data_IF_082068463048
#
_entry.id   IF_082068463048
#
_cell.length_a   1.000
_cell.length_b   1.000
_cell.length_c   1.000
_cell.angle_alpha   90.00
_cell.angle_beta   90.00
_cell.angle_gamma   90.00
#
_symmetry.space_group_name_H-M   'P 1'
#
loop_
_entity.id
_entity.type
_entity.pdbx_description
1 polymer ?
#
# COMPACT_ATOMS: atom_id res chain seq x y z
N UNK A 1 37.74 -2.90 6.17
CA UNK A 1 36.85 -3.11 6.63
C UNK A 1 35.96 -3.21 5.73
N UNK A 2 35.48 -4.24 4.58
CA UNK A 2 34.39 -4.29 3.97
C UNK A 2 33.10 -4.24 4.66
N UNK A 3 32.47 -3.67 5.26
CA UNK A 3 30.65 -3.77 5.34
C UNK A 3 30.28 -4.97 4.62
N UNK A 4 30.19 -6.21 4.93
CA UNK A 4 29.29 -7.09 4.47
C UNK A 4 27.37 -6.27 4.55
N UNK A 5 27.63 -5.81 2.87
CA UNK A 5 25.82 -5.15 2.96
C UNK A 5 25.26 -6.16 3.73
N UNK A 6 24.26 -6.26 4.65
CA UNK A 6 23.78 -7.66 5.26
C UNK A 6 22.52 -7.47 4.32
N UNK A 7 22.55 -8.79 3.60
CA UNK A 7 21.01 -8.88 2.28
C UNK A 7 20.15 -8.72 2.79
N UNK A 8 18.83 -7.76 2.78
CA UNK A 8 17.80 -7.59 2.71
C UNK A 8 16.90 -9.07 2.68
N UNK A 9 16.06 -9.15 2.99
CA UNK A 9 15.21 -10.79 2.31
C UNK A 9 14.39 -9.76 1.71
N UNK A 10 13.92 -10.54 0.65
CA UNK A 10 12.76 -10.55 -0.36
C UNK A 10 11.38 -10.09 -0.09
N UNK A 11 10.60 -9.34 -0.49
CA UNK A 11 8.63 -9.51 0.04
C UNK A 11 8.45 -10.96 0.05
N UNK A 12 8.81 -11.69 -0.54
CA UNK A 12 8.17 -13.36 -0.63
C UNK A 12 8.86 -14.09 0.86
N UNK A 13 10.03 -13.60 1.65
CA UNK A 13 10.87 -14.25 2.29
C UNK A 13 9.98 -13.92 4.05
N UNK A 14 9.33 -12.84 3.88
CA UNK A 14 8.82 -11.98 5.42
C UNK A 14 7.62 -12.34 5.33
N UNK A 15 6.54 -13.21 4.27
CA UNK A 15 4.78 -13.38 3.92
C UNK A 15 4.89 -15.03 4.88
N UNK A 16 3.89 -14.29 5.88
CA UNK A 16 3.42 -15.19 6.92
C UNK A 16 2.38 -16.17 6.52
N UNK A 17 2.72 -17.30 5.56
CA UNK A 17 2.63 -17.89 4.69
C UNK A 17 1.09 -18.68 5.60
N UNK A 18 1.44 -19.16 6.48
CA UNK A 18 0.31 -20.28 7.14
C UNK A 18 -1.01 -19.04 7.76
N UNK A 19 -0.54 -18.35 8.21
CA UNK A 19 -1.89 -16.90 8.28
C UNK A 19 -2.98 -16.53 7.23
N UNK A 20 -1.62 -16.01 6.14
CA UNK A 20 -2.33 -15.75 4.58
C UNK A 20 -2.79 -16.92 3.92
N UNK A 21 -2.84 -17.90 3.80
CA UNK A 21 -3.10 -18.75 3.25
C UNK A 21 -4.69 -19.31 4.14
N UNK A 22 -4.63 -19.20 5.02
CA UNK A 22 -5.95 -19.77 6.18
C UNK A 22 -6.88 -18.33 6.19
N UNK A 23 -6.25 -16.93 6.49
CA UNK A 23 -7.03 -16.05 6.86
C UNK A 23 -7.06 -14.92 6.16
N UNK A 24 -6.49 -14.98 5.01
CA UNK A 24 -5.77 -13.97 4.05
C UNK A 24 -6.49 -14.37 2.15
N UNK A 25 -6.71 -15.17 2.38
CA UNK A 25 -7.28 -15.66 0.54
C UNK A 25 -8.41 -15.16 0.81
N UNK A 26 -8.98 -14.93 -0.29
CA UNK A 26 -10.62 -14.35 -0.82
C UNK A 26 -11.60 -15.57 -0.63
N UNK A 27 -12.77 -15.51 -0.22
CA UNK A 27 -13.64 -16.50 -0.43
C UNK A 27 -14.51 -15.88 -0.82
N UNK A 28 -15.05 -14.54 -1.37
CA UNK A 28 -15.34 -13.80 -2.90
C UNK A 28 -14.57 -13.02 -3.74
N UNK A 29 -14.92 -12.78 -4.39
CA UNK A 29 -14.14 -11.72 -5.74
C UNK A 29 -14.38 -10.33 -4.95
N UNK A 30 -13.51 -9.60 -5.12
CA UNK A 30 -13.44 -8.61 -4.67
C UNK A 30 -14.51 -7.87 -5.59
N UNK A 31 -15.31 -6.51 -5.28
CA UNK A 31 -16.54 -5.45 -5.50
C UNK A 31 -15.63 -4.93 -6.29
N UNK A 32 -14.59 -4.21 -6.06
CA UNK A 32 -14.04 -3.38 -6.30
C UNK A 32 -12.71 -3.41 -7.32
N UNK A 33 -11.91 -4.24 -7.37
CA UNK A 33 -10.32 -5.14 -7.66
C UNK A 33 -10.72 -6.03 -8.88
N UNK A 34 -10.60 -5.58 -9.91
CA UNK A 34 -11.08 -6.45 -11.51
C UNK A 34 -9.46 -6.46 -12.14
N UNK A 35 -9.40 -7.68 -12.48
CA UNK A 35 -8.11 -7.50 -13.48
C UNK A 35 -7.80 -6.72 -14.66
N UNK A 36 -8.96 -6.23 -15.35
CA UNK A 36 -8.91 -5.11 -16.40
C UNK A 36 -8.33 -3.68 -15.50
N UNK A 37 -9.18 -3.75 -14.34
CA UNK A 37 -8.75 -2.32 -13.33
C UNK A 37 -7.38 -2.18 -13.53
N UNK A 38 -6.89 -3.26 -12.73
CA UNK A 38 -5.24 -3.60 -12.01
C UNK A 38 -4.39 -3.49 -13.13
N UNK A 39 -4.70 -3.96 -13.85
CA UNK A 39 -3.48 -3.74 -15.42
C UNK A 39 -3.83 -2.76 -16.14
N UNK A 40 -4.99 -1.88 -16.31
CA UNK A 40 -5.12 -0.87 -17.02
C UNK A 40 -4.46 0.05 -15.97
N UNK A 41 -4.35 -0.10 -14.49
CA UNK A 41 -3.57 0.61 -13.86
C UNK A 41 -1.82 0.73 -13.57
N UNK A 42 -1.37 -0.24 -14.67
CA UNK A 42 0.08 -0.84 -14.08
C UNK A 42 0.35 -2.33 -12.99
N UNK A 43 -1.05 -2.69 -12.29
CA UNK A 43 -0.08 -3.71 -11.99
C UNK A 43 -0.58 -5.04 -13.04
N UNK A 44 0.50 -5.45 -13.12
CA UNK A 44 0.86 -6.29 -14.14
C UNK A 44 1.10 -7.71 -13.65
N UNK A 45 2.82 -7.92 -13.06
CA UNK A 45 3.13 -9.10 -12.00
C UNK A 45 2.59 -9.84 -10.88
N UNK A 46 1.77 -8.48 -10.31
CA UNK A 46 1.27 -9.06 -9.02
C UNK A 46 -0.25 -8.89 -8.64
N UNK A 47 -0.55 -9.07 -10.03
CA UNK A 47 -2.07 -8.91 -10.40
C UNK A 47 -2.67 -9.87 -9.31
N UNK A 48 -2.25 -11.12 -9.39
CA UNK A 48 -2.88 -12.36 -8.80
C UNK A 48 -2.95 -12.09 -6.97
N UNK A 49 -1.56 -11.53 -6.67
CA UNK A 49 -1.83 -10.43 -5.01
C UNK A 49 -2.88 -10.35 -4.42
N UNK A 50 -3.43 -9.11 -5.41
CA UNK A 50 -4.77 -8.57 -5.55
C UNK A 50 -6.01 -9.56 -5.74
N UNK A 51 -6.32 -10.13 -6.21
CA UNK A 51 -7.24 -10.58 -6.78
C UNK A 51 -7.43 -12.13 -5.69
N UNK A 52 -6.77 -12.68 -5.27
CA UNK A 52 -6.86 -13.90 -4.72
C UNK A 52 -6.80 -13.62 -3.45
N UNK A 53 -6.06 -12.83 -2.46
CA UNK A 53 -5.33 -12.23 -1.55
C UNK A 53 -6.13 -11.24 -0.93
N UNK A 54 -7.17 -10.95 0.19
CA UNK A 54 -7.60 -9.87 0.61
C UNK A 54 -6.69 -9.65 1.48
N UNK A 55 -5.50 -9.85 1.99
CA UNK A 55 -4.96 -9.62 3.45
C UNK A 55 -3.44 -10.73 3.08
N UNK A 56 -2.49 -9.89 3.47
CA UNK A 56 -1.41 -10.69 3.18
C UNK A 56 -0.59 -10.15 4.78
N UNK A 57 -0.13 -11.21 5.50
CA UNK A 57 0.62 -10.67 6.76
C UNK A 57 1.96 -10.84 6.48
N UNK A 58 2.48 -10.36 7.03
CA UNK A 58 4.38 -10.23 7.31
C UNK A 58 5.17 -10.46 8.31
N UNK A 59 5.60 -11.42 8.32
CA UNK A 59 6.77 -11.60 9.53
C UNK A 59 7.81 -12.53 9.03
N UNK A 60 8.98 -11.49 9.44
CA UNK A 60 9.31 -10.23 9.97
C UNK A 60 8.49 -9.40 9.08
N UNK A 61 8.16 -7.64 9.95
CA UNK A 61 7.73 -6.74 9.55
C UNK A 61 8.70 -6.30 7.96
N UNK A 62 7.82 -5.95 6.98
CA UNK A 62 8.19 -5.15 5.79
C UNK A 62 8.40 -3.62 5.34
N UNK A 63 9.35 -2.61 4.94
CA UNK A 63 9.73 -2.13 5.24
C UNK A 63 9.40 -1.27 3.58
N UNK A 64 9.03 0.05 2.78
CA UNK A 64 9.87 0.44 1.75
C UNK A 64 10.32 2.02 1.95
N UNK A 65 11.45 2.24 1.19
CA UNK A 65 11.45 3.81 1.44
C UNK A 65 10.43 4.86 0.96
N UNK A 66 10.54 5.58 0.97
CA UNK A 66 9.17 7.15 0.69
C UNK A 66 10.02 7.86 0.43
N UNK A 67 9.56 9.46 -0.53
CA UNK A 67 9.75 10.37 -0.82
C UNK A 67 8.92 11.36 -0.54
N UNK A 68 9.26 12.45 -0.23
CA UNK A 68 8.49 13.58 0.49
C UNK A 68 8.56 14.52 -0.91
N UNK A 69 7.80 15.09 -1.95
CA UNK A 69 8.05 15.26 -2.74
C UNK A 69 7.72 17.09 -2.46
N UNK A 70 7.06 17.26 -1.43
CA UNK A 70 7.12 18.69 -0.92
C UNK A 70 8.22 19.33 -0.47
N UNK A 71 8.28 18.43 0.49
CA UNK A 71 9.98 18.98 1.59
C UNK A 71 11.02 18.63 0.97
N UNK A 72 11.12 17.83 0.06
CA UNK A 72 12.19 16.75 -1.19
C UNK A 72 12.96 16.12 0.37
N UNK A 73 12.38 15.35 1.17
CA UNK A 73 13.12 14.06 2.14
C UNK A 73 12.52 12.80 2.01
N UNK A 74 13.97 12.37 2.14
CA UNK A 74 13.68 10.84 2.51
C UNK A 74 13.15 10.02 3.26
N UNK A 75 12.34 9.23 3.54
CA UNK A 75 11.81 8.18 4.38
C UNK A 75 11.81 6.84 4.66
N UNK A 76 10.86 6.41 5.33
CA UNK A 76 10.81 5.07 5.30
C UNK A 76 10.04 4.85 6.03
N UNK A 77 8.91 3.89 5.39
CA UNK A 77 7.11 3.29 5.27
C UNK A 77 7.16 2.19 5.97
N UNK A 78 7.00 1.75 7.47
CA UNK A 78 6.46 0.19 7.35
C UNK A 78 5.43 -0.23 7.56
N UNK A 79 5.28 -1.66 7.09
CA UNK A 79 4.14 -2.61 6.48
C UNK A 79 4.15 -3.93 7.54
N UNK A 80 2.86 -4.03 8.27
CA UNK A 80 2.80 -5.36 8.97
C UNK A 80 2.00 -6.18 8.13
N UNK A 81 1.44 -5.59 7.07
CA UNK A 81 0.48 -6.44 6.46
C UNK A 81 0.00 -5.46 4.92
N UNK A 82 -0.55 -6.01 3.90
CA UNK A 82 -1.16 -5.55 3.08
C UNK A 82 -2.36 -5.93 2.96
N UNK A 83 -3.43 -5.35 3.11
CA UNK A 83 -4.77 -5.53 2.75
C UNK A 83 -5.70 -4.45 1.68
N UNK A 84 -6.27 -5.43 1.41
CA UNK A 84 -6.69 -5.30 -0.20
C UNK A 84 -8.39 -5.30 0.05
N UNK A 85 -8.76 -5.50 1.27
CA UNK A 85 -10.12 -5.41 1.67
C UNK A 85 -11.00 -4.53 0.99
N UNK A 86 -12.47 -5.02 0.57
CA UNK A 86 -13.26 -3.84 0.05
C UNK A 86 -13.72 -3.18 1.36
N UNK A 87 -13.68 -3.16 2.00
CA UNK A 87 -13.49 -2.16 3.31
C UNK A 87 -12.51 -1.39 3.15
N UNK A 88 -11.28 -1.45 3.02
CA UNK A 88 -9.37 -0.82 2.43
C UNK A 88 -10.18 0.19 1.72
N UNK A 89 -10.63 -0.28 0.39
CA UNK A 89 -11.41 0.32 -0.83
C UNK A 89 -12.25 1.88 -0.06
N UNK A 90 -13.59 1.29 0.61
CA UNK A 90 -14.37 2.35 0.58
C UNK A 90 -13.90 3.25 2.16
N UNK A 91 -13.06 3.02 2.92
CA UNK A 91 -12.36 3.77 3.58
C UNK A 91 -11.42 4.69 3.35
N UNK A 92 -10.75 4.22 2.07
CA UNK A 92 -9.66 5.11 1.22
C UNK A 92 -10.19 6.33 0.70
N UNK A 93 -11.44 5.93 0.05
CA UNK A 93 -12.03 6.87 -0.80
C UNK A 93 -12.75 7.82 0.08
N UNK A 94 -13.15 7.62 1.32
CA UNK A 94 -13.47 8.33 2.58
C UNK A 94 -12.39 9.60 2.80
N UNK A 95 -11.38 8.70 2.82
CA UNK A 95 -10.24 9.89 3.17
C UNK A 95 -10.06 10.45 2.30
N UNK A 96 -10.19 10.21 0.52
CA UNK A 96 -9.87 11.06 0.11
C UNK A 96 -11.32 12.29 -0.30
N UNK A 97 -12.46 12.03 0.26
CA UNK A 97 -13.68 12.91 0.40
C UNK A 97 -13.48 13.91 1.75
N UNK A 98 -13.02 13.59 2.79
CA UNK A 98 -12.87 14.05 3.75
C UNK A 98 -11.47 15.28 3.32
N UNK A 99 -10.16 14.67 2.76
CA UNK A 99 -9.10 15.77 2.32
C UNK A 99 -9.49 17.21 1.53
N UNK A 100 -10.19 16.40 0.57
CA UNK A 100 -10.81 17.83 -0.56
C UNK A 100 -12.06 18.48 -0.18
N UNK A 101 -12.61 18.30 1.12
CA UNK A 101 -13.14 18.98 2.08
C UNK A 101 -12.33 20.12 3.29
N UNK A 102 -11.72 19.55 3.45
CA UNK A 102 -10.45 19.87 4.60
C UNK A 102 -9.47 21.09 3.57
N UNK A 103 -9.74 20.81 2.58
CA UNK A 103 -8.75 21.58 1.63
C UNK A 103 -9.52 23.20 1.24
N UNK A 104 -11.00 22.39 1.06
CA UNK A 104 -11.67 23.43 0.02
C UNK A 104 -12.04 24.56 1.21
N UNK A 105 -12.58 23.68 2.80
CA UNK A 105 -12.32 24.60 3.68
C UNK A 105 -11.37 25.56 4.36
N UNK A 106 -10.57 25.39 4.22
CA UNK A 106 -9.07 26.04 4.34
C UNK A 106 -8.60 27.21 3.37
N UNK A 107 -8.87 26.83 1.73
CA UNK A 107 -9.07 27.50 0.71
C UNK A 107 -10.07 28.38 0.94
N UNK A 108 -11.11 28.31 0.88
CA UNK A 108 -12.26 29.40 0.94
C UNK A 108 -13.06 30.20 2.06
N UNK A 109 -12.28 29.17 3.45
CA UNK A 109 -13.21 30.23 4.34
C UNK A 109 -14.45 29.89 4.91
N UNK A 110 -14.64 31.16 5.47
CA UNK A 110 -16.51 31.51 5.58
C UNK A 110 -17.14 31.21 4.08
N UNK A 111 -16.39 31.66 2.77
CA UNK A 111 -17.28 31.49 2.04
C UNK A 111 -17.19 29.71 1.04
N UNK A 112 -16.39 28.68 2.20
CA UNK A 112 -16.70 27.62 1.38
C UNK A 112 -18.09 26.91 0.72
N UNK A 113 -19.20 27.42 2.43
CA UNK A 113 -20.74 26.84 2.02
C UNK A 113 -21.23 27.11 0.70
N UNK A 114 -20.69 27.98 -0.12
CA UNK A 114 -21.26 29.00 -1.15
C UNK A 114 -20.31 28.92 -2.89
N UNK A 115 -19.12 27.75 -2.74
CA UNK A 115 -18.56 27.30 -3.44
C UNK A 115 -18.73 25.71 -3.61
N UNK A 116 -18.98 25.23 -4.29
CA UNK A 116 -18.92 23.39 -4.81
C UNK A 116 -17.55 23.07 -4.44
N UNK A 117 -17.41 22.33 -3.42
CA UNK A 117 -16.21 21.24 -2.91
C UNK A 117 -15.31 20.36 -4.55
N UNK A 118 -14.39 20.69 -5.10
CA UNK A 118 -13.33 19.80 -5.99
C UNK A 118 -13.17 19.10 -5.13
N UNK A 119 -13.78 17.03 -6.39
CA UNK A 119 -13.52 15.79 -5.50
C UNK A 119 -12.71 15.19 -6.59
N UNK A 120 -11.72 15.91 -7.79
CA UNK A 120 -10.80 15.48 -7.95
C UNK A 120 -10.47 14.37 -7.59
N UNK A 121 -9.61 14.08 -6.24
CA UNK A 121 -8.90 13.70 -6.20
C UNK A 121 -9.21 12.38 -5.53
N UNK A 122 -10.35 11.95 -5.18
CA UNK A 122 -11.35 10.85 -5.59
C UNK A 122 -11.30 10.39 -6.64
N UNK A 123 -11.39 11.21 -7.91
CA UNK A 123 -11.50 10.49 -9.23
C UNK A 123 -10.03 10.19 -9.59
N UNK A 124 -8.96 10.54 -9.46
CA UNK A 124 -7.47 10.41 -9.64
C UNK A 124 -7.08 9.07 -9.05
N UNK A 125 -7.66 8.94 -7.64
CA UNK A 125 -6.66 7.67 -7.01
C UNK A 125 -7.72 6.46 -6.50
N UNK A 126 -7.13 5.56 -6.43
CA UNK A 126 -7.75 4.28 -6.40
C UNK A 126 -6.68 3.52 -5.26
N UNK A 127 -7.72 3.67 -3.77
CA UNK A 127 -7.15 3.28 -2.49
C UNK A 127 -6.57 1.86 -3.50
N UNK A 128 -5.43 1.27 -2.70
CA UNK A 128 -5.40 -0.24 -2.61
C UNK A 128 -4.80 -0.60 -1.37
N UNK A 129 -4.31 -0.27 -0.21
CA UNK A 129 -3.63 -0.85 0.89
C UNK A 129 -4.02 0.36 2.41
N UNK A 130 -4.27 0.01 3.25
CA UNK A 130 -4.64 0.35 4.18
C UNK A 130 -2.63 0.69 5.00
N UNK A 131 -2.81 1.79 5.33
CA UNK A 131 -1.21 1.95 5.91
C UNK A 131 -1.54 1.90 7.53
N UNK A 132 -0.36 2.09 8.01
CA UNK A 132 -0.62 2.20 9.50
C UNK A 132 -1.33 3.36 9.74
N UNK A 133 -1.72 3.58 11.11
CA UNK A 133 -2.11 5.23 11.74
C UNK A 133 -2.93 6.47 11.00
N UNK A 134 -3.69 6.24 10.74
CA UNK A 134 -4.91 7.19 8.97
C UNK A 134 -4.10 7.67 8.11
N UNK A 135 -3.48 6.39 7.43
CA UNK A 135 -2.88 6.78 6.17
C UNK A 135 -3.30 5.46 5.95
N UNK A 136 -3.34 5.82 3.74
CA UNK A 136 -4.04 4.58 2.84
C UNK A 136 -2.70 5.12 1.99
N UNK A 137 -2.71 4.04 1.35
CA UNK A 137 -1.79 3.78 -0.58
C UNK A 137 -2.70 3.70 -1.37
N UNK A 138 -2.64 4.43 -2.31
CA UNK A 138 -3.42 4.90 -3.47
C UNK A 138 -2.27 4.45 -4.80
N UNK A 139 -2.87 3.54 -5.84
CA UNK A 139 -2.39 3.97 -7.37
C UNK A 139 -2.81 5.25 -7.79
N UNK A 140 -2.00 6.18 -8.00
CA UNK A 140 -2.16 7.56 -9.25
C UNK A 140 -2.95 6.90 -10.60
N UNK A 141 -4.09 7.43 -10.61
CA UNK A 141 -4.63 6.66 -12.47
C UNK A 141 -3.26 7.74 -13.04
N UNK A 142 -3.29 8.68 -13.36
CA UNK A 142 -2.86 9.51 -14.30
C UNK A 142 -0.87 8.92 -14.63
N UNK A 143 -0.77 8.64 -13.56
CA UNK A 143 1.06 8.32 -13.38
C UNK A 143 0.86 6.61 -12.91
N UNK A 144 0.43 5.98 -12.84
CA UNK A 144 0.27 4.72 -11.95
C UNK A 144 0.91 4.59 -10.94
N UNK A 145 1.96 5.85 -10.48
CA UNK A 145 2.58 5.58 -9.20
C UNK A 145 1.63 5.08 -8.15
N UNK A 146 2.67 4.54 -6.97
CA UNK A 146 2.23 4.15 -5.41
C UNK A 146 2.26 5.38 -4.64
N UNK A 147 1.41 5.86 -3.94
CA UNK A 147 1.73 7.13 -3.23
C UNK A 147 1.03 6.84 -1.65
N UNK A 148 1.10 7.12 -0.87
CA UNK A 148 0.84 7.43 0.38
C UNK A 148 0.40 8.63 0.55
N UNK A 149 -1.02 8.35 1.53
CA UNK A 149 -1.56 9.86 2.26
C UNK A 149 -1.36 9.43 3.07
N UNK A 150 -0.84 10.31 4.38
CA UNK A 150 -1.24 10.12 5.98
C UNK A 150 -1.84 11.72 6.39
N UNK A 151 -2.65 11.19 7.12
CA UNK A 151 -2.90 12.70 7.79
C UNK A 151 -3.18 12.87 9.51
N UNK A 152 -1.74 13.31 10.09
CA UNK A 152 -1.14 13.82 11.37
C UNK A 152 -2.57 14.72 12.25
N UNK A 153 -2.63 14.29 13.10
CA UNK A 153 -3.12 15.71 14.36
C UNK A 153 -2.24 15.85 14.86
N UNK A 154 -1.55 16.97 15.48
CA UNK A 154 -0.98 17.10 16.78
C UNK A 154 -1.89 16.76 17.76
N UNK A 155 -1.30 15.85 18.49
CA UNK A 155 -2.15 15.11 19.66
C UNK A 155 -1.68 16.46 20.74
N UNK A 156 -0.67 16.98 20.97
CA UNK A 156 -0.17 18.12 21.64
C UNK A 156 -0.92 19.73 21.21
N UNK A 157 -1.05 20.05 20.28
CA UNK A 157 -1.36 21.32 19.74
C UNK A 157 -2.30 21.28 18.85
N UNK A 158 -3.77 21.20 19.38
CA UNK A 158 -4.71 20.87 18.58
C UNK A 158 -4.57 22.49 17.61
N UNK A 159 -4.14 23.38 17.94
CA UNK A 159 -4.10 24.49 17.16
C UNK A 159 -3.19 24.88 16.24
N UNK A 160 -2.25 24.13 16.29
CA UNK A 160 -1.43 23.95 14.76
C UNK A 160 -1.76 23.46 13.74
N UNK A 161 -3.53 22.60 13.99
CA UNK A 161 -4.24 21.93 13.29
C UNK A 161 -3.76 20.21 12.64
N UNK A 162 -4.69 19.97 11.63
CA UNK A 162 -4.25 18.53 10.73
C UNK A 162 -3.53 18.79 9.37
N UNK A 163 -1.88 18.41 9.75
CA UNK A 163 -1.52 18.32 8.30
C UNK A 163 -1.40 16.77 7.95
N UNK A 164 -1.62 17.05 6.56
CA UNK A 164 -1.38 15.89 5.73
C UNK A 164 0.28 15.68 4.74
N UNK A 165 -0.04 14.32 4.43
CA UNK A 165 1.73 13.98 3.81
C UNK A 165 0.91 13.38 2.98
N UNK A 166 1.64 13.91 1.75
CA UNK A 166 1.77 12.57 0.16
C UNK A 166 3.26 12.22 0.56
N UNK A 167 2.91 11.03 0.18
CA UNK A 167 4.72 10.20 0.08
C UNK A 167 5.03 9.47 -1.32
N UNK A 168 5.66 9.62 -2.55
CA UNK A 168 5.51 8.60 -3.26
C UNK A 168 6.45 7.26 -2.60
N UNK A 169 6.44 6.41 -3.03
CA UNK A 169 6.37 4.82 -2.59
C UNK A 169 7.38 4.08 -3.97
N UNK A 170 6.77 4.12 -5.14
CA UNK A 170 6.93 3.58 -6.25
C UNK A 170 6.70 4.09 -7.38
N UNK A 171 7.34 3.56 -8.41
CA UNK A 171 6.71 4.33 -9.79
C UNK A 171 5.58 3.66 -10.35
N UNK A 172 5.09 2.26 -10.14
CA UNK A 172 4.61 1.62 -9.42
C UNK A 172 4.28 -0.13 -8.76
N UNK A 173 2.76 -0.45 -8.92
CA UNK A 173 2.53 -1.32 -7.87
C UNK A 173 3.38 -2.62 -7.99
N UNK A 174 4.12 -2.98 -8.98
CA UNK A 174 4.78 -4.15 -9.41
C UNK A 174 6.70 -3.77 -8.84
N UNK A 175 6.55 -2.72 -9.09
CA UNK A 175 8.12 -1.80 -8.63
C UNK A 175 7.93 -2.05 -7.07
N UNK A 176 6.85 -1.44 -6.49
CA UNK A 176 6.24 -1.49 -5.04
C UNK A 176 6.73 -2.37 -4.06
N UNK A 177 6.10 -3.42 -4.71
CA UNK A 177 6.39 -4.90 -3.89
C UNK A 177 7.98 -5.68 -3.94
N UNK A 178 8.47 -5.05 -5.34
CA UNK A 178 9.93 -5.66 -5.11
C UNK A 178 10.74 -5.06 -4.32
N UNK A 179 10.41 -3.67 -4.07
CA UNK A 179 10.86 -2.40 -3.46
C UNK A 179 11.08 -3.04 -1.75
N UNK A 180 9.88 -3.75 -1.48
CA UNK A 180 9.43 -4.25 -0.20
C UNK A 180 10.70 -4.91 0.35
N UNK A 181 11.58 -4.16 1.86
CA UNK A 181 12.77 -5.31 2.66
C UNK A 181 12.43 -5.60 3.69
N UNK A 182 12.95 -6.86 4.37
CA UNK A 182 13.25 -7.06 5.73
C UNK A 182 14.56 -5.95 5.88
N UNK A 183 14.31 -5.10 6.95
CA UNK A 183 15.87 -4.79 7.84
C UNK A 183 16.85 -5.73 8.31
N UNK A 184 17.97 -5.67 8.05
CA UNK A 184 18.59 -6.39 8.35
C UNK A 184 18.57 -6.84 10.35
N UNK A 185 18.29 -6.06 10.71
CA UNK A 185 18.00 -5.67 12.15
C UNK A 185 16.91 -6.41 12.59
N UNK A 186 15.83 -6.83 11.70
CA UNK A 186 14.72 -7.48 12.03
C UNK A 186 14.34 -9.38 11.50
N UNK A 187 15.75 -9.15 11.01
CA UNK A 187 15.86 -10.24 10.05
C UNK A 187 16.00 -11.78 10.73
N UNK A 188 15.46 -12.52 11.27
CA UNK A 188 15.68 -14.03 11.62
C UNK A 188 16.16 -15.48 10.27
N UNK A 189 16.89 -16.21 10.10
CA UNK A 189 17.05 -17.15 9.24
C UNK A 189 16.12 -18.31 9.04
N UNK A 190 15.54 -18.47 8.44
CA UNK A 190 14.52 -19.31 7.72
C UNK A 190 14.73 -20.79 7.60
N UNK A 191 14.04 -21.55 8.47
CA UNK A 191 14.16 -22.83 8.25
C UNK A 191 14.09 -23.75 6.98
N UNK A 192 14.60 -24.50 6.67
CA UNK A 192 14.50 -25.44 5.48
C UNK A 192 13.15 -25.77 5.77
N UNK A 193 12.09 -26.43 6.32
CA UNK A 193 10.26 -25.68 6.11
C UNK A 193 9.68 -24.91 5.54
N UNK A 194 10.04 -23.93 6.08
CA UNK A 194 9.82 -22.54 5.44
C UNK A 194 10.12 -22.28 4.11
N UNK A 195 11.67 -22.16 3.57
CA UNK A 195 11.56 -22.57 2.35
C UNK A 195 11.16 -23.17 1.36
N UNK A 196 10.57 -24.62 1.59
CA UNK A 196 9.53 -25.31 0.67
C UNK A 196 8.39 -24.58 0.62
N UNK A 197 7.79 -24.41 1.69
CA UNK A 197 6.60 -23.84 1.75
C UNK A 197 6.71 -22.81 0.93
N UNK A 198 7.44 -21.65 1.05
CA UNK A 198 7.50 -20.71 0.60
C UNK A 198 7.75 -20.79 -1.10
N UNK A 199 8.26 -21.80 -1.48
CA UNK A 199 8.94 -22.07 -2.64
C UNK A 199 7.27 -22.45 -3.69
N UNK A 200 6.56 -23.46 -3.09
CA UNK A 200 5.16 -23.84 -3.43
C UNK A 200 4.12 -22.33 -3.30
N UNK A 201 4.50 -22.03 -2.71
CA UNK A 201 3.23 -20.57 -2.32
C UNK A 201 3.33 -19.63 -3.37
N UNK A 202 4.33 -19.12 -3.84
CA UNK A 202 5.49 -18.56 -4.84
C UNK A 202 5.08 -19.18 -6.22
N UNK A 203 5.44 -20.06 -6.95
CA UNK A 203 5.12 -20.68 -7.80
C UNK A 203 3.77 -21.34 -8.05
N UNK A 204 2.61 -21.38 -6.74
CA UNK A 204 1.42 -21.14 -7.24
C UNK A 204 0.73 -20.08 -7.77
N UNK A 205 1.11 -18.45 -7.22
CA UNK A 205 0.78 -17.80 -7.60
C UNK A 205 1.12 -17.06 -8.81
N UNK A 206 2.31 -17.64 -9.54
CA UNK A 206 2.64 -17.48 -10.98
C UNK A 206 1.89 -18.88 -11.85
N UNK A 207 2.01 -19.71 -11.52
CA UNK A 207 1.38 -20.61 -12.46
C UNK A 207 -0.35 -20.28 -12.68
N UNK A 208 -0.94 -19.50 -12.33
CA UNK A 208 -2.62 -19.21 -12.10
C UNK A 208 -2.38 -17.91 -12.84
N UNK A 209 -1.47 -17.50 -13.30
CA UNK A 209 -0.75 -15.91 -14.30
C UNK A 209 -0.62 -16.90 -15.88
N UNK A 210 -0.29 -18.02 -15.92
CA UNK A 210 -0.44 -18.42 -17.11
C UNK A 210 -1.30 -19.02 -17.64
N UNK A 211 -2.23 -19.49 -16.76
CA UNK A 211 -3.78 -20.73 -17.17
C UNK A 211 -4.59 -19.12 -17.81
N UNK A 212 -4.61 -18.14 -17.30
CA UNK A 212 -5.55 -17.18 -17.94
C UNK A 212 -5.65 -16.63 -18.80
N UNK A 213 -4.36 -16.71 -19.87
CA UNK A 213 -3.78 -16.53 -20.94
C UNK A 213 -4.23 -16.76 -22.27
#
# INVERSE_FOLDING_TARGET
MVKRMEKYKKFWEAVDIEYTEKEGKRKEKSKYYTKELLEKYGVKKYVNLVLDYEFIAFKPLLHCKDFNPETNEEGKTLFFDLDFSDEVYENGRKKLIWYSEKIHKKKYGKNAKKIEVNYEELDNYIPIISGRYYSYIYISKETNKIVQYSSYSDLEDESKGVYWKWTELAENFDEFIEKLYVDPKDNKEMSKEEKEQLTKFVDGLLKQLDEER
#
